data_IF_636625636808
#
_entry.id   IF_636625636808
#
_cell.length_a   1.000
_cell.length_b   1.000
_cell.length_c   1.000
_cell.angle_alpha   90.00
_cell.angle_beta   90.00
_cell.angle_gamma   90.00
#
_symmetry.space_group_name_H-M   'P 1'
#
loop_
_entity.id
_entity.type
_entity.pdbx_description
1 polymer ?
#
# COMPACT_ATOMS: atom_id res chain seq x y z
N UNK A 1 -11.68 24.54 14.84
CA UNK A 1 -11.29 24.03 15.34
C UNK A 1 -10.08 22.89 14.49
N UNK A 2 -8.85 23.38 14.74
CA UNK A 2 -8.22 22.34 13.91
C UNK A 2 -8.03 20.97 14.78
N UNK A 3 -8.35 19.95 14.41
CA UNK A 3 -8.20 18.61 14.94
C UNK A 3 -6.59 18.28 15.77
N UNK A 4 -6.66 18.21 17.01
CA UNK A 4 -5.47 17.73 17.27
C UNK A 4 -4.89 16.34 17.05
N UNK A 5 -4.42 16.45 15.96
CA UNK A 5 -3.13 15.17 15.62
C UNK A 5 -2.28 14.71 16.87
N UNK A 6 -2.53 14.31 17.59
CA UNK A 6 -1.74 14.53 18.97
C UNK A 6 -1.82 12.62 18.92
N UNK A 7 -0.57 11.82 18.86
CA UNK A 7 -0.20 10.81 19.49
C UNK A 7 -0.62 9.52 19.37
N UNK A 8 0.37 8.46 18.69
CA UNK A 8 0.17 7.50 18.12
C UNK A 8 -0.60 6.58 16.52
N UNK A 9 0.07 7.88 15.82
CA UNK A 9 -0.27 6.70 14.21
C UNK A 9 0.33 5.74 14.21
N UNK A 10 0.24 4.62 13.90
CA UNK A 10 1.01 3.40 13.81
C UNK A 10 1.90 3.54 12.58
N UNK A 11 3.73 2.89 12.78
CA UNK A 11 4.16 3.13 11.31
C UNK A 11 3.26 2.38 10.09
N UNK A 12 2.35 1.51 10.35
CA UNK A 12 2.08 1.10 9.34
C UNK A 12 0.63 2.09 8.22
N UNK A 13 -0.29 2.70 9.28
CA UNK A 13 -0.64 4.33 8.68
C UNK A 13 -0.21 5.26 8.16
N UNK A 14 1.19 5.77 8.50
CA UNK A 14 1.39 6.90 7.86
C UNK A 14 2.38 6.25 6.57
N UNK A 15 2.62 4.47 5.93
CA UNK A 15 3.29 4.82 4.49
C UNK A 15 2.09 4.23 4.30
N UNK A 16 0.91 4.40 4.49
CA UNK A 16 -0.65 4.60 3.18
C UNK A 16 -0.83 5.54 3.44
N UNK A 17 -0.50 6.78 3.49
CA UNK A 17 -0.39 8.32 3.91
C UNK A 17 0.00 9.20 2.16
N UNK A 18 0.24 8.66 1.38
CA UNK A 18 0.82 8.59 0.32
C UNK A 18 0.45 7.89 -0.91
N UNK A 19 0.05 8.40 -2.12
CA UNK A 19 -0.22 7.51 -3.30
C UNK A 19 1.09 6.84 -3.66
N UNK A 20 1.33 5.64 -3.89
CA UNK A 20 2.57 4.94 -4.45
C UNK A 20 2.60 4.50 -5.94
N UNK A 21 3.66 4.47 -6.53
CA UNK A 21 3.76 3.46 -7.54
C UNK A 21 3.58 2.41 -7.22
N UNK A 22 2.88 1.12 -8.23
CA UNK A 22 3.02 0.04 -8.05
C UNK A 22 5.02 -1.00 -7.95
N UNK A 23 5.71 0.70 -8.74
CA UNK A 23 6.59 -0.18 -8.78
C UNK A 23 7.69 -0.30 -7.18
N UNK A 24 7.61 1.11 -6.32
CA UNK A 24 7.64 1.38 -5.01
C UNK A 24 6.85 0.60 -3.92
N UNK A 25 6.08 -0.08 -4.51
CA UNK A 25 5.42 -0.95 -3.69
C UNK A 25 6.01 -2.07 -3.48
N UNK A 26 6.41 -2.80 -4.90
CA UNK A 26 7.03 -3.78 -5.37
C UNK A 26 8.45 -3.78 -4.30
N UNK A 27 8.69 -2.97 -5.30
CA UNK A 27 10.15 -2.69 -4.42
C UNK A 27 10.17 -3.28 -2.82
N UNK A 28 9.44 -2.66 -1.95
CA UNK A 28 9.23 -2.23 -0.70
C UNK A 28 8.87 -3.98 0.43
N UNK A 29 8.39 -4.88 -1.22
CA UNK A 29 8.06 -5.68 -1.19
C UNK A 29 9.18 -6.88 -1.41
N UNK A 30 10.30 -6.51 -1.87
CA UNK A 30 11.84 -7.13 -2.17
C UNK A 30 11.25 -7.75 -3.70
N UNK A 31 10.31 -7.13 -4.23
CA UNK A 31 9.50 -8.12 -5.56
C UNK A 31 10.14 -7.35 -6.74
N UNK A 32 9.90 -8.13 -7.84
CA UNK A 32 9.40 -7.37 -9.23
C UNK A 32 8.27 -6.72 -9.45
N UNK A 33 7.87 -5.55 -10.22
CA UNK A 33 7.32 -5.21 -10.46
C UNK A 33 5.73 -6.11 -11.27
N UNK A 34 6.33 -7.15 -12.07
CA UNK A 34 5.74 -8.21 -12.52
C UNK A 34 5.41 -9.41 -11.56
N UNK A 35 5.80 -9.49 -10.58
CA UNK A 35 5.79 -10.30 -9.54
C UNK A 35 4.86 -9.72 -8.53
N UNK A 36 4.79 -8.86 -7.88
CA UNK A 36 3.82 -8.05 -7.59
C UNK A 36 2.56 -8.14 -7.99
N UNK A 37 2.35 -7.35 -9.32
CA UNK A 37 1.22 -7.53 -10.52
C UNK A 37 0.24 -9.24 -10.10
N UNK A 38 1.01 -9.98 -10.39
CA UNK A 38 0.60 -11.28 -10.04
C UNK A 38 -0.27 -11.56 -8.53
N UNK A 39 0.96 -11.37 -7.58
CA UNK A 39 0.62 -11.31 -6.31
C UNK A 39 -1.25 -10.78 -6.41
N UNK A 40 -1.70 -9.34 -6.49
CA UNK A 40 -2.60 -8.63 -6.84
C UNK A 40 -3.76 -9.41 -7.48
N UNK A 41 -3.20 -10.12 -8.43
CA UNK A 41 -4.25 -10.80 -9.50
C UNK A 41 -4.30 -12.42 -8.20
N UNK A 42 -3.78 -12.79 -7.75
CA UNK A 42 -4.01 -14.20 -6.46
C UNK A 42 -4.42 -13.69 -5.87
N UNK A 43 -4.34 -12.62 -5.44
CA UNK A 43 -5.28 -12.20 -3.90
C UNK A 43 -6.51 -11.30 -4.63
N UNK A 44 -6.87 -10.64 -5.50
CA UNK A 44 -8.02 -10.62 -6.13
C UNK A 44 -8.15 -9.06 -5.36
N UNK A 45 -7.11 -8.51 -5.86
CA UNK A 45 -6.91 -7.13 -5.44
C UNK A 45 -6.70 -6.50 -6.63
N UNK A 46 -7.78 -5.59 -7.04
CA UNK A 46 -8.59 -4.95 -8.31
C UNK A 46 -7.94 -3.27 -7.37
N UNK A 47 -7.25 -3.24 -8.77
CA UNK A 47 -6.14 -1.48 -8.57
C UNK A 47 -6.89 -0.89 -9.82
N UNK A 48 -7.24 0.03 -9.83
CA UNK A 48 -7.01 1.44 -10.95
C UNK A 48 -5.83 1.59 -11.79
N UNK A 49 -5.96 1.87 -12.72
CA UNK A 49 -4.82 2.16 -13.36
C UNK A 49 -4.26 3.86 -12.76
N UNK A 50 -2.82 3.26 -12.70
CA UNK A 50 -2.20 4.95 -12.47
C UNK A 50 -1.64 4.72 -11.31
N UNK A 51 -1.44 5.34 -10.61
CA UNK A 51 -0.67 5.35 -8.81
C UNK A 51 -1.98 4.65 -8.52
N UNK A 52 -1.24 3.60 -6.62
CA UNK A 52 -2.19 3.42 -5.85
C UNK A 52 -2.62 4.49 -4.88
N UNK A 53 -3.73 4.50 -5.06
CA UNK A 53 -4.20 5.73 -3.78
C UNK A 53 -4.24 5.02 -2.37
N UNK A 54 -3.87 5.63 -1.53
CA UNK A 54 -3.55 5.40 0.38
C UNK A 54 -4.60 4.42 0.62
N UNK A 55 -5.79 4.59 0.07
CA UNK A 55 -7.24 3.31 0.59
C UNK A 55 -7.07 2.20 0.19
N UNK A 56 -6.26 1.96 -1.27
CA UNK A 56 -5.85 0.90 -1.79
C UNK A 56 -4.47 0.07 -1.43
N UNK A 57 -3.43 0.95 -0.87
CA UNK A 57 -2.27 0.50 0.09
C UNK A 57 -2.53 -0.22 1.36
N UNK A 58 -3.51 0.63 1.82
CA UNK A 58 -3.90 0.22 3.01
C UNK A 58 -4.76 -1.38 2.60
N UNK A 59 -5.37 -1.58 1.59
CA UNK A 59 -6.29 -2.86 1.43
C UNK A 59 -5.45 -3.79 1.09
N UNK A 60 -4.06 -3.47 0.12
CA UNK A 60 -3.06 -3.93 -0.14
C UNK A 60 -2.29 -4.85 1.09
N UNK A 61 -1.85 -3.72 2.08
CA UNK A 61 -1.38 -4.23 3.68
C UNK A 61 -1.92 -5.24 4.11
N UNK A 62 -3.60 -4.76 4.35
CA UNK A 62 -4.18 -5.80 4.92
C UNK A 62 -4.31 -7.60 4.13
N UNK A 63 -3.94 -7.34 3.02
CA UNK A 63 -4.39 -9.03 2.16
C UNK A 63 -2.82 -9.52 1.72
N UNK A 64 -2.05 -8.66 1.83
CA UNK A 64 -0.92 -9.47 1.43
C UNK A 64 0.43 -9.06 2.88
N UNK A 65 0.03 -8.48 3.87
CA UNK A 65 1.06 -8.06 5.42
C UNK A 65 1.52 -7.16 5.03
N UNK A 66 2.46 -6.28 6.35
CA UNK A 66 3.03 -5.11 5.75
C UNK A 66 4.57 -5.68 5.14
N UNK A 67 5.50 -4.95 4.07
CA UNK A 67 6.27 -5.05 3.67
C UNK A 67 7.24 -5.30 4.84
N UNK A 68 8.03 -6.03 4.50
CA UNK A 68 9.77 -6.09 5.81
C UNK A 68 10.72 -5.23 5.58
#
# INVERSE_FOLDING_TARGET
MKKNYNSQLTRADELTLVSRSRQELAAAYGVSARTFRRWLKIHKIDLPSGLVKPEDIRKIYERLGMPG
#
